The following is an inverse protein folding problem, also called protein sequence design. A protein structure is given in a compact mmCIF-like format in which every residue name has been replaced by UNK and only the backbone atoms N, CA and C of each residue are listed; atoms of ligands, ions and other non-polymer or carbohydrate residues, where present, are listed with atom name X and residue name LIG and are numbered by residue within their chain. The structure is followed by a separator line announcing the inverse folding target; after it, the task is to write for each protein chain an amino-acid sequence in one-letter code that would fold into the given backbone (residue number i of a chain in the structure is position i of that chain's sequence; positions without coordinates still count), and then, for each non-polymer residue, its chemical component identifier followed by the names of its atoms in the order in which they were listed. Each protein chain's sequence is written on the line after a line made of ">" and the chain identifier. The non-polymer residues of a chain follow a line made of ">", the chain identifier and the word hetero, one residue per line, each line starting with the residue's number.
data_IF_289896600423
#
_entry.id   IF_289896600423
#
_cell.length_a   1.000
_cell.length_b   1.000
_cell.length_c   1.000
_cell.angle_alpha   90.00
_cell.angle_beta   90.00
_cell.angle_gamma   90.00
#
_symmetry.space_group_name_H-M   'P 1'
#
loop_
_entity.id
_entity.type
_entity.pdbx_description
1 polymer ?
#
# COMPACT_ATOMS: atom_id res chain seq x y z
N UNK A 1 16.88 -8.84 11.24
CA UNK A 1 17.54 -7.61 10.35
C UNK A 1 16.93 -7.34 9.00
N UNK A 2 16.55 -5.93 9.38
CA UNK A 2 15.72 -5.51 8.14
C UNK A 2 16.51 -5.14 6.47
N UNK A 3 15.70 -5.82 5.73
CA UNK A 3 16.78 -4.95 4.35
C UNK A 3 16.18 -4.41 3.73
N UNK A 4 16.17 -2.82 3.15
CA UNK A 4 15.48 -2.75 1.65
C UNK A 4 15.78 -2.76 0.66
N UNK A 5 14.51 -3.09 0.06
CA UNK A 5 14.74 -3.66 -1.25
C UNK A 5 14.13 -2.42 -2.06
N UNK A 6 14.44 -3.04 -3.90
CA UNK A 6 13.88 -1.86 -4.64
C UNK A 6 12.31 -2.30 -5.65
N UNK A 7 11.69 -1.64 -4.82
CA UNK A 7 10.04 -1.50 -4.88
C UNK A 7 10.29 -0.89 -6.74
N UNK A 8 9.38 -0.97 -7.54
CA UNK A 8 9.25 0.03 -8.54
C UNK A 8 9.02 1.34 -8.50
N UNK A 9 9.44 1.91 -9.45
CA UNK A 9 9.38 3.63 -9.15
C UNK A 9 9.93 4.28 -7.88
N UNK A 10 10.81 3.50 -6.80
CA UNK A 10 11.81 4.48 -6.40
C UNK A 10 10.86 3.65 -4.98
N UNK A 11 9.65 3.54 -5.16
CA UNK A 11 9.14 2.96 -3.31
C UNK A 11 9.65 2.36 -2.91
N UNK A 12 10.66 2.49 -1.82
CA UNK A 12 11.12 1.69 -1.24
C UNK A 12 10.25 0.26 -0.54
N UNK A 13 11.14 -1.09 -0.05
CA UNK A 13 10.26 -2.21 0.26
C UNK A 13 11.57 -2.15 1.40
N UNK A 14 10.55 -2.71 2.64
CA UNK A 14 11.42 -3.43 3.74
C UNK A 14 10.88 -4.82 3.88
N UNK A 15 12.23 -5.21 3.87
CA UNK A 15 12.24 -7.15 4.01
C UNK A 15 12.78 -7.74 5.59
N UNK A 16 11.98 -8.28 6.34
CA UNK A 16 12.79 -8.82 7.53
C UNK A 16 11.95 -9.76 7.62
N UNK A 17 11.31 -9.87 9.31
CA UNK A 17 10.81 -11.54 9.51
C UNK A 17 9.71 -10.90 9.35
N UNK A 18 8.71 -10.82 9.34
CA UNK A 18 7.68 -10.50 9.14
C UNK A 18 7.41 -9.84 7.28
N UNK A 19 6.13 -9.49 7.27
CA UNK A 19 5.19 -9.27 5.99
C UNK A 19 6.11 -8.22 5.74
N UNK A 20 6.65 -7.97 3.48
CA UNK A 20 7.21 -6.88 3.77
C UNK A 20 6.27 -5.25 3.64
N UNK A 21 7.32 -4.39 3.95
CA UNK A 21 6.67 -3.27 4.53
C UNK A 21 7.07 -2.12 2.94
N UNK A 22 6.17 -1.20 2.75
CA UNK A 22 5.83 -0.13 1.62
C UNK A 22 6.49 1.23 2.57
N UNK A 23 7.34 1.98 1.76
CA UNK A 23 6.93 3.75 2.60
C UNK A 23 6.73 4.22 0.91
N UNK A 24 5.56 5.00 1.77
CA UNK A 24 4.86 6.32 0.22
C UNK A 24 5.68 6.86 0.62
N UNK A 25 5.55 7.39 -0.62
CA UNK A 25 6.14 9.13 -0.85
C UNK A 25 4.42 10.30 -0.51
N UNK A 26 4.78 10.70 0.67
CA UNK A 26 3.36 11.62 0.65
C UNK A 26 4.00 12.91 1.72
N UNK A 27 2.60 14.10 1.27
CA UNK A 27 2.97 15.64 1.58
C UNK A 27 2.16 16.05 2.61
N UNK A 28 2.04 16.41 3.58
CA UNK A 28 1.61 16.82 4.78
C UNK A 28 0.94 15.85 5.56
N UNK A 29 1.82 14.65 5.11
CA UNK A 29 1.51 13.03 6.03
C UNK A 29 2.81 12.41 6.10
N UNK A 30 2.61 10.91 6.73
CA UNK A 30 3.53 9.89 6.45
C UNK A 30 3.01 8.63 6.05
N UNK A 31 3.21 8.28 4.98
CA UNK A 31 2.22 6.66 5.00
C UNK A 31 3.05 5.72 4.64
N UNK A 32 2.66 4.68 5.08
CA UNK A 32 2.96 2.82 5.30
C UNK A 32 2.60 2.19 4.87
N UNK A 33 2.91 0.89 3.89
CA UNK A 33 1.72 -0.08 3.75
C UNK A 33 2.37 -1.45 3.79
N UNK A 34 1.54 -2.81 4.76
CA UNK A 34 2.08 -3.67 4.51
C UNK A 34 1.51 -4.70 4.30
N UNK A 35 1.96 -5.47 3.32
CA UNK A 35 1.78 -6.24 2.21
C UNK A 35 1.77 -7.96 3.16
N UNK A 36 0.26 -8.47 3.12
CA UNK A 36 0.27 -9.48 3.39
C UNK A 36 0.88 -10.41 2.16
N UNK A 37 1.73 -10.66 1.75
CA UNK A 37 2.42 -11.46 1.00
C UNK A 37 3.33 -12.14 1.68
N UNK A 38 3.96 -13.42 1.02
CA UNK A 38 5.39 -13.98 1.61
C UNK A 38 6.41 -13.02 1.59
N UNK A 39 6.74 -12.85 -0.29
CA UNK A 39 7.67 -12.26 -0.81
C UNK A 39 7.13 -11.15 -2.39
N UNK A 40 7.43 -10.30 -1.97
CA UNK A 40 7.30 -9.74 -3.58
C UNK A 40 7.66 -10.00 -4.49
N UNK A 41 7.17 -9.72 -5.56
CA UNK A 41 6.46 -9.32 -5.67
C UNK A 41 5.41 -9.65 -5.73
N UNK A 42 3.72 -8.86 -5.98
CA UNK A 42 2.95 -8.84 -6.13
C UNK A 42 2.28 -10.12 -6.83
N UNK A 43 1.13 -10.80 -6.85
CA UNK A 43 0.11 -11.64 -7.86
C UNK A 43 -0.83 -10.92 -8.53
N UNK A 44 -0.97 -11.09 -9.39
CA UNK A 44 -2.01 -10.74 -10.29
C UNK A 44 -3.30 -11.72 -10.17
N UNK A 45 -4.55 -10.98 -10.68
CA UNK A 45 -5.64 -11.95 -10.49
C UNK A 45 -6.17 -12.67 -8.90
N UNK A 46 -5.57 -12.48 -7.68
CA UNK A 46 -5.21 -12.57 -6.69
C UNK A 46 -5.79 -12.01 -5.86
N UNK A 47 -6.47 -11.51 -4.77
CA UNK A 47 -6.80 -11.26 -3.71
C UNK A 47 -5.47 -10.39 -2.57
N UNK A 48 -5.19 -9.90 -2.93
CA UNK A 48 -3.90 -9.08 -2.12
C UNK A 48 -4.59 -8.42 -0.88
N UNK A 49 -4.39 -8.97 0.46
CA UNK A 49 -4.88 -7.52 1.54
C UNK A 49 -3.28 -6.83 1.56
N UNK A 50 -3.59 -5.35 2.19
CA UNK A 50 -2.52 -4.83 2.33
C UNK A 50 -3.42 -3.70 3.00
N UNK A 51 -2.95 -3.24 4.29
CA UNK A 51 -2.75 -2.64 5.44
C UNK A 51 -1.97 -1.50 4.94
N UNK A 52 -2.91 -0.08 5.30
CA UNK A 52 -2.38 1.03 5.04
C UNK A 52 -2.20 1.89 6.78
N UNK A 53 -1.23 2.59 7.11
CA UNK A 53 -1.31 3.75 8.06
C UNK A 53 -0.96 5.19 7.73
N UNK A 54 -1.44 5.75 7.36
CA UNK A 54 -1.00 7.45 7.12
C UNK A 54 -1.61 8.32 8.39
N UNK A 55 -1.25 9.32 8.41
CA UNK A 55 -1.20 10.26 9.35
C UNK A 55 -2.30 11.10 8.64
N UNK A 56 -3.05 12.21 9.56
CA UNK A 56 -3.90 13.39 9.20
C UNK A 56 -4.91 12.89 9.77
N UNK A 57 -6.09 13.67 8.79
CA UNK A 57 -7.25 13.90 9.38
C UNK A 57 -8.12 13.36 8.35
N UNK A 58 -9.24 12.64 8.37
CA UNK A 58 -10.88 12.54 7.74
C UNK A 58 -10.18 10.60 6.96
N UNK A 59 -11.57 10.49 6.30
CA UNK A 59 -11.58 9.62 6.04
C UNK A 59 -10.36 8.49 4.83
N UNK A 60 -9.87 7.46 4.76
CA UNK A 60 -8.83 7.34 3.66
C UNK A 60 -9.60 6.73 2.59
N UNK A 61 -9.21 7.42 1.01
CA UNK A 61 -9.70 6.99 -0.01
C UNK A 61 -8.61 6.55 -0.82
N UNK A 62 -8.88 5.52 -1.62
CA UNK A 62 -7.30 4.63 -1.75
C UNK A 62 -7.88 3.97 -3.53
N UNK A 63 -6.92 4.48 -4.26
CA UNK A 63 -7.11 4.00 -6.35
C UNK A 63 -5.89 3.17 -6.49
N UNK A 64 -5.55 2.37 -6.78
CA UNK A 64 -4.55 2.01 -7.99
C UNK A 64 -4.69 2.09 -9.08
N UNK A 65 -3.81 2.28 -9.71
CA UNK A 65 -3.28 2.55 -11.58
C UNK A 65 -2.06 2.37 -12.26
N UNK A 66 -2.29 2.20 -13.62
CA UNK A 66 -1.47 1.92 -14.60
C UNK A 66 -1.39 2.80 -15.04
N UNK A 67 -0.11 3.31 -16.12
CA UNK A 67 0.03 4.34 -16.91
C UNK A 67 -1.05 4.14 -18.33
N UNK A 68 -1.40 2.88 -18.32
CA UNK A 68 -2.35 2.62 -19.54
C UNK A 68 -3.86 2.80 -19.25
N UNK A 69 -4.02 3.46 -18.00
CA UNK A 69 -5.33 3.72 -17.17
C UNK A 69 -5.88 2.61 -17.04
N UNK A 70 -5.49 1.39 -16.89
CA UNK A 70 -5.62 0.48 -15.94
C UNK A 70 -6.01 0.27 -14.69
N UNK A 71 -7.35 0.35 -14.28
CA UNK A 71 -7.68 -0.28 -12.96
C UNK A 71 -7.53 -1.26 -11.55
N UNK A 72 -7.21 -1.30 -11.22
CA UNK A 72 -7.12 -2.38 -9.81
C UNK A 72 -8.65 -2.85 -9.18
N UNK A 73 -8.85 -3.78 -9.06
CA UNK A 73 -10.28 -3.60 -8.05
C UNK A 73 -10.28 -3.96 -6.63
N UNK A 74 -10.62 -2.96 -6.25
CA UNK A 74 -10.79 -2.82 -4.53
C UNK A 74 -11.86 -3.76 -3.83
N UNK A 75 -11.58 -4.92 -4.00
CA UNK A 75 -12.31 -6.55 -3.76
C UNK A 75 -13.47 -5.49 -2.12
N UNK A 76 -12.52 -4.92 -1.26
CA UNK A 76 -12.99 -4.91 0.10
C UNK A 76 -12.19 -3.56 0.64
N UNK A 77 -12.57 -2.81 1.30
CA UNK A 77 -12.08 -1.19 2.58
C UNK A 77 -12.19 -0.46 1.42
N UNK A 78 -11.27 0.81 1.74
CA UNK A 78 -10.61 0.59 3.05
C UNK A 78 -11.43 0.45 4.08
N UNK A 79 -11.10 -0.62 5.24
CA UNK A 79 -11.88 -0.67 6.77
C UNK A 79 -10.84 0.27 7.52
N UNK A 80 -11.35 1.22 8.37
CA UNK A 80 -10.65 1.74 9.62
C UNK A 80 -10.51 0.46 10.35
N UNK A 81 -9.70 0.16 11.47
CA UNK A 81 -9.15 -0.79 12.37
C UNK A 81 -8.24 -0.14 13.17
N UNK A 82 -8.13 -0.34 14.53
CA UNK A 82 -7.27 -0.45 15.62
C UNK A 82 -6.88 -1.45 16.04
N UNK A 83 -5.56 -1.19 17.20
CA UNK A 83 -5.43 -2.56 17.88
C UNK A 83 -4.33 -2.86 17.45
N UNK A 84 -3.84 -3.28 16.37
CA UNK A 84 -2.63 -4.02 15.95
C UNK A 84 -1.51 -3.89 16.41
N UNK A 85 -0.63 -4.13 16.33
CA UNK A 85 0.87 -4.22 16.69
C UNK A 85 1.68 -3.54 15.76
N UNK A 86 1.09 -3.11 14.52
CA UNK A 86 2.23 -3.08 13.84
C UNK A 86 2.81 -1.87 14.20
N UNK A 87 3.83 -1.25 14.34
CA UNK A 87 4.03 0.04 14.53
C UNK A 87 4.65 1.06 13.62
N UNK A 88 3.59 1.95 13.00
CA UNK A 88 4.01 3.01 12.13
C UNK A 88 2.98 4.13 12.36
N UNK A 89 3.53 5.28 12.04
CA UNK A 89 2.49 6.78 12.71
C UNK A 89 1.09 6.66 11.84
N UNK A 90 0.33 7.11 12.49
CA UNK A 90 -1.44 7.53 11.93
C UNK A 90 -2.24 6.48 12.38
N UNK A 91 -3.31 6.33 11.70
CA UNK A 91 -4.49 5.62 11.62
C UNK A 91 -4.40 4.57 10.84
N UNK A 92 -4.84 3.41 10.69
CA UNK A 92 -4.73 2.01 10.07
C UNK A 92 -6.06 1.75 9.53
N UNK A 93 -5.55 1.11 8.04
CA UNK A 93 -7.00 0.76 7.23
C UNK A 93 -6.72 -0.87 6.77
N UNK A 94 -7.27 -1.42 6.38
CA UNK A 94 -7.44 -2.32 5.51
C UNK A 94 -8.00 -2.57 4.64
N UNK A 95 -7.46 -3.40 3.58
CA UNK A 95 -7.65 -3.01 2.03
C UNK A 95 -7.63 -4.81 1.38
N UNK A 96 -8.17 -5.05 0.41
CA UNK A 96 -8.19 -6.17 -0.54
C UNK A 96 -8.12 -5.54 -1.82
N UNK A 97 -6.84 -5.54 -2.55
CA UNK A 97 -6.99 -4.95 -4.29
C UNK A 97 -6.87 -6.94 -5.06
N UNK A 98 -7.48 -6.63 -6.03
CA UNK A 98 -7.47 -7.62 -6.88
C UNK A 98 -6.51 -6.98 -8.41
N UNK A 99 -5.46 -6.89 -8.74
CA UNK A 99 -4.35 -6.56 -9.96
C UNK A 99 -4.87 -7.42 -10.81
N UNK A 100 -5.42 -6.35 -12.31
CA UNK A 100 -5.62 -7.57 -13.23
C UNK A 100 -4.15 -8.19 -13.98
N UNK A 101 -3.21 -7.28 -14.04
CA UNK A 101 -2.58 -7.80 -14.94
C UNK A 101 -0.95 -7.27 -14.49
N UNK A 102 -0.28 -7.40 -14.80
CA UNK A 102 0.99 -6.97 -14.34
C UNK A 102 1.79 -5.72 -14.30
N UNK A 103 2.67 -5.16 -13.85
CA UNK A 103 3.16 -3.63 -13.99
C UNK A 103 3.58 -2.96 -12.55
N UNK A 104 4.02 -1.88 -13.02
CA UNK A 104 4.36 -0.68 -11.74
C UNK A 104 3.01 -0.31 -11.55
N UNK A 105 1.90 -0.66 -10.29
CA UNK A 105 1.00 -0.01 -10.08
C UNK A 105 1.22 0.95 -8.79
N UNK A 106 0.92 2.43 -9.27
CA UNK A 106 0.46 3.41 -8.73
C UNK A 106 -0.62 3.61 -8.17
N UNK A 107 -0.39 3.40 -6.35
CA UNK A 107 -1.57 3.47 -5.52
C UNK A 107 -1.65 4.48 -4.44
N UNK A 108 -2.61 5.01 -4.87
CA UNK A 108 -2.62 6.63 -4.47
C UNK A 108 -3.43 6.71 -3.30
N UNK A 109 -3.16 7.95 -2.43
CA UNK A 109 -3.78 7.37 -1.19
C UNK A 109 -3.89 8.90 -0.27
N UNK A 110 -5.63 9.36 -0.22
CA UNK A 110 -5.87 10.52 0.33
C UNK A 110 -6.63 10.58 1.40
N UNK A 111 -6.44 11.67 2.06
CA UNK A 111 -7.28 11.96 3.56
C UNK A 111 -7.93 13.34 3.78
N UNK A 112 -8.40 14.13 4.16
CA UNK A 112 -9.26 15.12 4.28
C UNK A 112 -7.80 15.85 4.19
N UNK A 113 -6.59 15.82 4.75
CA UNK A 113 -5.70 16.89 5.41
C UNK A 113 -4.27 15.63 5.15
N UNK A 114 -3.97 15.90 3.60
CA UNK A 114 -2.62 14.81 3.20
C UNK A 114 -3.06 14.43 2.15
N UNK A 115 -2.41 13.52 1.32
CA UNK A 115 -2.09 12.70 -0.13
C UNK A 115 -1.15 12.18 0.06
N UNK A 116 -0.96 11.30 -0.54
CA UNK A 116 0.24 10.14 -1.09
C UNK A 116 0.63 8.86 -1.45
N UNK A 117 1.18 8.65 -2.25
CA UNK A 117 1.23 7.26 -3.34
C UNK A 117 1.94 6.23 -2.70
N UNK A 118 2.56 4.81 -3.35
CA UNK A 118 3.15 3.93 -3.21
C UNK A 118 3.35 3.28 -4.58
N UNK A 119 4.11 2.79 -5.12
CA UNK A 119 4.42 2.16 -6.39
C UNK A 119 4.47 0.42 -5.56
N UNK A 120 3.58 0.09 -6.09
CA UNK A 120 3.79 -1.68 -6.14
C UNK A 120 4.22 -2.63 -7.29
N UNK A 121 4.75 -3.53 -7.20
CA UNK A 121 4.98 -4.41 -8.55
C UNK A 121 4.41 -5.58 -8.24
N UNK A 122 3.81 -5.92 -9.20
CA UNK A 122 2.84 -6.81 -9.89
C UNK A 122 3.50 -7.55 -11.21
N UNK A 123 3.71 -9.02 -10.41
CA UNK A 123 4.10 -10.06 -11.80
C UNK A 123 2.63 -10.62 -12.19
#
# INVERSE_FOLDING_TARGET
>A
MVSEGKGCNGTPVFLGEGFPEVRGTAQGAELWGLLFVGQPPLSRKKEIKIVWRMTGEGPLRVRATLPDGSTAKLAWGPEQHGGSNWRRPGQEWGTGFVFPKPGCWKVELTRTSGSGHAWLLVK
#
